data_IF_750573603534
#
_entry.id   IF_750573603534
#
_cell.length_a   1.000
_cell.length_b   1.000
_cell.length_c   1.000
_cell.angle_alpha   90.00
_cell.angle_beta   90.00
_cell.angle_gamma   90.00
#
_symmetry.space_group_name_H-M   'P 1'
#
loop_
_entity.id
_entity.type
_entity.pdbx_description
1 polymer ?
#
# COMPACT_ATOMS: atom_id res chain seq x y z
N UNK A 1 7.31 -8.20 12.32
CA UNK A 1 7.43 -8.20 11.14
C UNK A 1 8.99 -8.69 10.98
N UNK A 2 8.86 -9.53 10.03
CA UNK A 2 10.06 -10.31 9.50
C UNK A 2 11.18 -9.43 8.43
N UNK A 3 12.28 -9.61 9.35
CA UNK A 3 13.23 -8.75 8.54
C UNK A 3 13.73 -9.68 7.10
N UNK A 4 13.09 -9.73 6.24
CA UNK A 4 13.95 -10.70 5.27
C UNK A 4 15.46 -10.05 4.79
N UNK A 5 16.21 -11.42 4.46
CA UNK A 5 17.79 -11.27 4.32
C UNK A 5 18.15 -10.33 3.30
N UNK A 6 19.08 -9.99 3.19
CA UNK A 6 19.93 -9.21 2.33
C UNK A 6 20.05 -9.48 0.66
N UNK A 7 19.88 -10.74 0.35
CA UNK A 7 20.05 -11.37 -0.81
C UNK A 7 18.63 -11.68 -1.39
N UNK A 8 17.99 -12.27 0.02
CA UNK A 8 16.01 -12.01 -0.88
C UNK A 8 16.24 -10.58 -1.36
N UNK A 9 16.14 -9.83 -0.26
CA UNK A 9 15.49 -7.95 -0.52
C UNK A 9 16.18 -8.29 -1.70
N UNK A 10 17.39 -8.19 -2.32
CA UNK A 10 18.51 -7.89 -3.51
C UNK A 10 17.43 -8.10 -4.93
N UNK A 11 17.21 -9.44 -4.31
CA UNK A 11 16.43 -10.43 -5.80
C UNK A 11 15.01 -9.49 -6.07
N UNK A 12 14.12 -9.40 -4.56
CA UNK A 12 12.95 -9.12 -5.06
C UNK A 12 12.85 -7.38 -5.17
N UNK A 13 13.71 -6.76 -4.89
CA UNK A 13 13.85 -5.42 -5.30
C UNK A 13 14.10 -5.27 -6.86
N UNK A 14 15.17 -6.08 -7.51
CA UNK A 14 15.62 -5.86 -8.71
C UNK A 14 14.71 -6.17 -9.67
N UNK A 15 13.52 -7.62 -9.15
CA UNK A 15 12.41 -8.03 -10.17
C UNK A 15 11.12 -7.08 -10.18
N UNK A 16 11.11 -6.43 -8.88
CA UNK A 16 9.83 -5.35 -8.70
C UNK A 16 9.67 -4.57 -8.81
N UNK A 17 11.03 -3.29 -8.80
CA UNK A 17 11.47 -2.12 -9.77
C UNK A 17 11.15 -2.34 -11.31
N UNK A 18 11.06 -3.54 -11.70
CA UNK A 18 10.86 -3.52 -13.15
C UNK A 18 9.69 -3.71 -13.30
N UNK A 19 8.83 -5.09 -12.67
CA UNK A 19 7.75 -5.66 -13.04
C UNK A 19 7.14 -5.21 -11.68
N UNK A 20 5.70 -4.36 -11.41
CA UNK A 20 5.22 -4.06 -10.42
C UNK A 20 4.06 -4.71 -9.84
N UNK A 21 3.95 -5.55 -10.88
CA UNK A 21 2.11 -6.11 -10.77
C UNK A 21 2.49 -7.57 -9.65
N UNK A 22 2.15 -7.96 -8.75
CA UNK A 22 2.34 -8.85 -7.69
C UNK A 22 2.71 -8.28 -6.52
N UNK A 23 3.20 -7.26 -6.20
CA UNK A 23 3.48 -7.00 -5.43
C UNK A 23 3.13 -7.37 -3.90
N UNK A 24 1.65 -6.84 -4.18
CA UNK A 24 0.30 -7.19 -3.28
C UNK A 24 0.27 -8.86 -2.66
N UNK A 25 0.82 -9.51 -3.29
CA UNK A 25 1.24 -11.01 -3.10
C UNK A 25 1.94 -11.41 -2.89
N UNK A 26 3.15 -10.71 -2.26
CA UNK A 26 4.11 -10.85 -1.25
C UNK A 26 4.59 -10.05 -0.20
N UNK A 27 4.44 -10.82 0.94
CA UNK A 27 4.51 -10.46 2.29
C UNK A 27 5.93 -9.40 2.19
N UNK A 28 6.78 -9.85 2.34
CA UNK A 28 8.44 -9.77 1.68
C UNK A 28 8.43 -8.04 1.34
N UNK A 29 7.51 -8.14 0.61
CA UNK A 29 7.65 -6.63 -0.37
C UNK A 29 7.52 -5.41 1.11
N UNK A 30 6.67 -6.07 2.03
CA UNK A 30 7.03 -4.43 2.81
C UNK A 30 7.78 -4.16 3.60
N UNK A 31 8.95 -5.28 3.71
CA UNK A 31 10.31 -4.58 3.73
C UNK A 31 10.95 -3.88 2.89
N UNK A 32 10.82 -3.68 1.97
CA UNK A 32 11.74 -3.69 0.89
C UNK A 32 11.54 -1.94 -0.31
N UNK A 33 12.27 -0.92 -0.09
CA UNK A 33 11.95 0.33 -0.49
C UNK A 33 12.28 0.25 -2.17
N UNK A 34 11.37 0.17 -3.27
CA UNK A 34 11.50 0.83 -4.43
C UNK A 34 12.01 1.66 -5.22
N UNK A 35 12.62 2.41 -4.13
CA UNK A 35 13.37 3.56 -4.65
C UNK A 35 14.50 3.29 -4.87
N UNK A 36 15.13 2.86 -3.19
CA UNK A 36 16.62 2.62 -3.09
C UNK A 36 17.27 1.33 -2.31
N UNK A 37 16.24 0.11 -2.68
CA UNK A 37 16.09 -1.08 -2.08
C UNK A 37 16.65 -1.26 -0.44
N UNK A 38 16.79 -0.54 0.10
CA UNK A 38 17.05 -0.15 1.31
C UNK A 38 15.31 -1.15 2.26
N UNK A 39 16.10 -2.16 3.12
CA UNK A 39 15.22 -2.77 3.80
C UNK A 39 14.67 -2.03 5.13
N UNK A 40 15.43 -0.92 5.71
CA UNK A 40 14.85 0.09 6.46
C UNK A 40 13.43 0.73 6.25
N UNK A 41 12.28 -0.09 6.68
CA UNK A 41 10.93 -0.14 6.33
C UNK A 41 10.30 0.21 7.65
N UNK A 42 9.86 1.62 8.09
CA UNK A 42 8.95 1.80 9.30
C UNK A 42 7.31 2.56 8.96
N UNK A 43 6.42 1.95 10.28
CA UNK A 43 4.99 2.49 9.91
C UNK A 43 5.02 3.80 10.04
N UNK A 44 4.36 4.82 9.26
CA UNK A 44 5.04 6.16 9.11
C UNK A 44 3.56 6.48 10.73
N UNK A 45 4.21 7.46 11.13
CA UNK A 45 3.55 7.75 12.61
C UNK A 45 2.19 8.51 12.57
N UNK A 46 1.50 8.93 12.16
CA UNK A 46 0.55 9.75 11.27
C UNK A 46 -0.67 8.42 10.56
N UNK A 47 -0.28 7.78 10.33
CA UNK A 47 -0.72 6.40 9.00
C UNK A 47 -0.40 5.55 9.26
N UNK A 48 -0.63 4.41 9.72
CA UNK A 48 -0.85 2.69 10.23
C UNK A 48 -0.52 2.10 8.70
N UNK A 49 -1.56 2.84 7.64
CA UNK A 49 -1.50 2.16 6.22
C UNK A 49 -0.43 2.56 5.58
N UNK A 50 0.40 3.27 5.86
CA UNK A 50 1.92 3.52 5.72
C UNK A 50 3.12 3.70 5.84
N UNK A 51 3.95 2.93 4.75
CA UNK A 51 5.16 2.47 5.31
C UNK A 51 5.96 3.40 4.83
N UNK A 52 6.98 3.81 5.69
CA UNK A 52 7.86 4.94 4.81
C UNK A 52 9.55 4.43 5.36
N UNK A 53 10.15 4.25 3.87
CA UNK A 53 11.55 3.96 3.98
C UNK A 53 12.43 5.44 4.64
N UNK A 54 13.20 4.39 5.65
CA UNK A 54 14.40 5.60 6.65
C UNK A 54 15.59 6.44 5.93
N UNK A 55 15.80 5.28 4.90
CA UNK A 55 16.57 6.12 3.43
C UNK A 55 16.53 7.17 2.99
N UNK A 56 15.37 6.95 2.18
CA UNK A 56 15.30 7.67 1.03
C UNK A 56 13.62 8.81 1.34
N UNK A 57 13.19 8.60 2.27
CA UNK A 57 11.74 9.07 2.81
C UNK A 57 10.77 8.84 1.43
N UNK A 58 10.87 8.03 0.88
CA UNK A 58 9.93 7.45 -0.18
C UNK A 58 8.63 6.75 1.20
N UNK A 59 7.50 6.83 1.21
CA UNK A 59 6.24 6.63 1.39
C UNK A 59 5.06 5.80 0.28
N UNK A 60 4.71 4.89 1.14
CA UNK A 60 4.05 3.96 -0.27
C UNK A 60 2.61 3.80 0.90
N UNK A 61 1.45 3.01 0.47
CA UNK A 61 0.43 1.84 0.96
C UNK A 61 0.75 1.28 1.16
N UNK A 62 0.41 0.20 2.23
CA UNK A 62 0.34 -0.99 2.61
C UNK A 62 -0.60 -1.61 3.78
N UNK A 63 -2.04 -1.89 3.61
CA UNK A 63 -2.26 -2.41 4.38
C UNK A 63 -3.65 -3.40 4.04
N UNK A 64 -4.20 -4.56 4.61
CA UNK A 64 -5.03 -5.52 4.47
C UNK A 64 -6.62 -4.51 4.17
N UNK A 65 -7.15 -5.03 2.82
CA UNK A 65 -8.93 -4.74 2.85
C UNK A 65 -9.76 -4.86 3.64
N UNK A 66 -10.37 -3.96 3.86
CA UNK A 66 -11.32 -4.52 5.48
C UNK A 66 -12.28 -5.41 4.53
N UNK A 67 -12.91 -5.34 3.78
CA UNK A 67 -14.12 -5.86 2.64
C UNK A 67 -13.62 -7.67 2.44
N UNK A 68 -12.21 -7.73 2.04
CA UNK A 68 -12.09 -9.02 1.55
C UNK A 68 -10.76 -9.46 2.05
N UNK A 69 -10.09 -8.90 3.03
CA UNK A 69 -8.74 -9.12 3.65
C UNK A 69 -7.57 -9.48 2.89
N UNK A 70 -7.77 -8.92 1.66
CA UNK A 70 -6.28 -9.39 0.85
C UNK A 70 -5.71 -7.69 1.00
N UNK A 71 -4.00 -8.08 0.60
CA UNK A 71 -3.08 -7.06 0.82
C UNK A 71 -3.67 -6.23 -0.34
N UNK A 72 -3.29 -4.92 0.17
CA UNK A 72 -3.29 -3.76 -0.79
C UNK A 72 -1.82 -3.14 -0.51
N UNK A 73 -1.17 -2.85 -1.67
CA UNK A 73 0.09 -2.19 -1.85
C UNK A 73 0.01 -1.65 -2.98
N UNK A 74 0.12 -0.13 -2.67
CA UNK A 74 -0.43 1.04 -3.30
C UNK A 74 1.53 1.10 -4.43
N UNK A 75 1.90 0.23 -4.22
CA UNK A 75 3.53 0.18 -5.87
C UNK A 75 2.95 -0.43 -6.46
N UNK A 76 1.76 -2.02 -6.10
CA UNK A 76 1.02 -2.72 -7.18
C UNK A 76 0.12 -1.75 -8.19
N UNK A 77 0.64 -1.91 -9.84
CA UNK A 77 -0.97 -1.32 -10.64
C UNK A 77 -2.17 -1.51 -10.58
N UNK A 78 -2.68 -2.98 -9.87
CA UNK A 78 -3.56 -3.31 -9.80
C UNK A 78 -4.01 -2.60 -8.38
N UNK A 79 -3.67 -2.08 -7.42
CA UNK A 79 -3.81 -1.08 -6.11
C UNK A 79 -3.76 0.28 -6.27
N UNK A 80 -4.88 0.73 -7.92
CA UNK A 80 -5.09 2.17 -8.22
C UNK A 80 -5.09 2.93 -6.93
N UNK A 81 -4.93 4.45 -6.75
CA UNK A 81 -5.31 5.55 -6.05
C UNK A 81 -6.59 5.48 -6.26
N UNK A 82 -7.42 5.75 -5.03
CA UNK A 82 -9.22 6.08 -5.23
C UNK A 82 -9.22 7.93 -5.45
N UNK A 83 -9.92 7.99 -6.22
CA UNK A 83 -9.87 9.55 -6.95
C UNK A 83 -10.92 10.36 -5.83
N UNK A 84 -11.93 9.65 -4.47
CA UNK A 84 -12.00 10.31 -3.65
C UNK A 84 -11.56 10.78 -2.42
N UNK A 85 -11.26 9.35 -1.84
CA UNK A 85 -10.13 9.64 -0.64
C UNK A 85 -9.34 9.52 -0.14
N UNK A 86 -8.31 8.99 -1.62
CA UNK A 86 -7.10 9.20 -1.86
C UNK A 86 -5.75 7.56 -1.48
N UNK A 87 -6.90 6.94 -1.01
CA UNK A 87 -6.63 5.63 -0.38
C UNK A 87 -5.99 4.56 -1.67
N UNK A 88 -6.38 3.44 -1.39
CA UNK A 88 -5.94 2.45 -2.32
C UNK A 88 -7.05 1.63 -2.63
N UNK A 89 -7.75 1.28 -3.58
CA UNK A 89 -8.45 0.45 -4.49
C UNK A 89 -8.19 -1.15 -4.80
N UNK A 90 -8.79 -1.64 -3.45
CA UNK A 90 -8.56 -3.21 -3.75
C UNK A 90 -8.79 -3.85 -4.99
N UNK A 91 -8.12 -4.89 -5.15
CA UNK A 91 -8.87 -5.69 -6.38
C UNK A 91 -10.08 -6.61 -6.51
N UNK A 92 -10.91 -6.28 -5.23
CA UNK A 92 -12.10 -6.88 -4.81
C UNK A 92 -13.56 -5.83 -5.56
N UNK A 93 -12.54 -4.59 -6.10
CA UNK A 93 -12.77 -3.04 -6.19
C UNK A 93 -13.75 -2.00 -5.16
N UNK A 94 -13.41 -2.53 -3.75
CA UNK A 94 -13.65 -1.49 -2.63
C UNK A 94 -12.03 -0.31 -2.25
N UNK A 95 -13.23 0.50 -1.93
CA UNK A 95 -11.27 1.26 -0.84
C UNK A 95 -11.73 1.72 0.15
N UNK A 96 -11.23 1.78 1.12
CA UNK A 96 -11.70 2.52 2.48
C UNK A 96 -12.23 3.97 2.58
N UNK A 97 -12.42 4.93 1.54
CA UNK A 97 -13.45 6.00 1.51
C UNK A 97 -14.34 5.36 2.99
N UNK A 98 -14.33 6.63 3.57
CA UNK A 98 -15.49 6.87 4.76
C UNK A 98 -16.62 7.08 3.92
N UNK A 99 -16.93 5.85 3.93
CA UNK A 99 -18.63 6.10 3.28
C UNK A 99 -19.10 7.31 4.27
N UNK A 100 -18.19 8.77 3.67
CA UNK A 100 -18.96 10.21 4.04
C UNK A 100 -20.37 9.73 3.84
N UNK A 101 -21.03 9.83 5.30
CA UNK A 101 -22.82 9.95 5.38
C UNK A 101 -23.20 10.85 4.50
N UNK A 102 -23.82 10.00 3.45
CA UNK A 102 -24.85 10.66 2.34
C UNK A 102 -25.73 11.17 3.28
N UNK A 103 -24.70 12.55 3.42
CA UNK A 103 -26.49 13.66 3.74
C UNK A 103 -27.26 13.76 2.34
N UNK A 104 -28.45 13.12 2.26
CA UNK A 104 -28.88 13.31 1.63
C UNK A 104 -30.07 14.56 1.89
N UNK A 105 -29.55 14.86 0.35
CA UNK A 105 -30.22 16.64 0.14
C UNK A 105 -31.52 16.09 -0.32
N UNK A 106 -32.42 15.56 0.58
CA UNK A 106 -33.94 15.94 0.79
C UNK A 106 -34.49 16.75 1.96
N UNK A 107 -34.26 17.77 1.27
CA UNK A 107 -34.39 18.82 2.08
C UNK A 107 -35.86 18.89 1.05
N UNK A 108 -36.67 18.04 1.78
CA UNK A 108 -38.26 18.15 1.72
C UNK A 108 -38.59 19.29 3.10
N UNK A 109 -39.19 20.28 2.82
CA UNK A 109 -40.50 21.18 3.44
C UNK A 109 -41.36 19.96 3.63
#
# INVERSE_FOLDING_TARGET
METVDRDTAKKLFEHYRRQRDGIRNKPEMASICLICGSIHIIPKADDNRKLVCRNCGFAFYRYTCSACGRTIDGRDPKNPACGECGQRVCTCGVCDCAADTVIDNKGNV
#
